data_IF_255968619439
#
_entry.id   IF_255968619439
#
_cell.length_a   1.000
_cell.length_b   1.000
_cell.length_c   1.000
_cell.angle_alpha   90.00
_cell.angle_beta   90.00
_cell.angle_gamma   90.00
#
_symmetry.space_group_name_H-M   'P 1'
#
loop_
_entity.id
_entity.type
_entity.pdbx_description
1 polymer ?
#
# COMPACT_ATOMS: atom_id res chain seq x y z
N UNK A 1 4.77 -16.93 0.43
CA UNK A 1 4.70 -15.48 1.26
C UNK A 1 4.53 -14.55 0.25
N UNK A 2 3.45 -14.31 0.54
CA UNK A 2 2.81 -12.83 -0.11
C UNK A 2 2.91 -11.86 0.46
N UNK A 3 3.50 -10.59 -0.17
CA UNK A 3 3.58 -9.36 0.66
C UNK A 3 3.22 -8.54 -0.27
N UNK A 4 2.12 -7.38 -0.37
CA UNK A 4 1.53 -6.34 -0.59
C UNK A 4 2.13 -4.95 -0.36
N UNK A 5 3.19 -4.71 -0.88
CA UNK A 5 4.23 -3.55 -0.91
C UNK A 5 3.78 -2.01 -0.79
N UNK A 6 3.23 -1.03 -0.02
CA UNK A 6 2.45 0.09 -0.28
C UNK A 6 3.23 1.48 -0.39
N UNK A 7 3.83 2.74 -0.91
CA UNK A 7 4.25 3.83 -0.74
C UNK A 7 3.31 4.80 -1.28
N UNK A 8 2.83 5.37 0.21
CA UNK A 8 1.47 6.56 -0.09
C UNK A 8 2.16 7.67 -0.42
N UNK A 9 2.37 8.63 -1.01
CA UNK A 9 2.38 9.89 -1.48
C UNK A 9 1.36 10.88 -1.11
N UNK A 10 1.56 12.49 -0.90
CA UNK A 10 0.24 12.87 -0.61
C UNK A 10 -1.23 12.08 -1.86
N UNK A 11 -1.06 12.50 -2.64
CA UNK A 11 -2.12 12.52 -3.84
C UNK A 11 -1.77 11.04 -4.49
N UNK A 12 -1.23 10.39 -4.51
CA UNK A 12 -0.51 8.92 -4.91
C UNK A 12 -0.46 7.72 -4.06
N UNK A 13 -0.16 6.66 -4.51
CA UNK A 13 0.04 5.28 -3.77
C UNK A 13 0.42 4.58 -4.79
N UNK A 14 1.86 4.22 -4.55
CA UNK A 14 2.49 2.96 -5.25
C UNK A 14 2.28 1.59 -4.76
N UNK A 15 2.13 0.34 -5.75
CA UNK A 15 2.28 -1.09 -4.79
C UNK A 15 2.80 -1.96 -5.56
N UNK A 16 3.24 -3.09 -5.23
CA UNK A 16 3.28 -4.14 -5.28
C UNK A 16 3.46 -4.97 -4.62
N UNK A 17 2.23 -6.71 -5.62
CA UNK A 17 2.09 -7.65 -4.66
C UNK A 17 3.55 -8.84 -5.06
N UNK A 18 3.81 -9.30 -3.92
CA UNK A 18 5.63 -9.58 -4.57
C UNK A 18 5.36 -11.47 -3.69
N UNK A 19 5.60 -12.50 -4.25
CA UNK A 19 5.88 -13.93 -3.94
C UNK A 19 7.10 -13.81 -3.39
N UNK A 20 7.37 -13.63 -1.51
CA UNK A 20 8.91 -13.53 -1.25
C UNK A 20 9.96 -15.11 -1.49
N UNK A 21 8.69 -16.19 -1.81
CA UNK A 21 9.33 -17.42 -2.31
C UNK A 21 10.23 -17.59 -2.86
N UNK A 22 9.82 -16.91 -4.23
CA UNK A 22 10.42 -16.84 -5.26
C UNK A 22 10.98 -15.48 -5.66
N UNK A 23 10.77 -14.64 -5.14
CA UNK A 23 10.55 -13.12 -5.16
C UNK A 23 9.99 -12.48 -6.96
N UNK A 24 9.26 -13.51 -7.11
CA UNK A 24 8.21 -12.88 -7.87
C UNK A 24 7.52 -11.55 -8.39
N UNK A 25 7.22 -10.36 -8.47
CA UNK A 25 5.91 -9.39 -8.59
C UNK A 25 5.00 -10.15 -9.23
N UNK A 26 4.18 -10.40 -8.56
CA UNK A 26 2.82 -11.10 -9.24
C UNK A 26 2.01 -9.47 -10.31
N UNK A 27 1.59 -8.70 -8.97
CA UNK A 27 1.22 -7.30 -9.99
C UNK A 27 2.11 -6.17 -9.34
N UNK A 28 1.66 -4.93 -10.18
CA UNK A 28 2.34 -3.82 -9.71
C UNK A 28 1.32 -2.82 -10.21
N UNK A 29 1.57 -1.48 -9.44
CA UNK A 29 0.61 -0.45 -10.08
C UNK A 29 0.78 0.84 -9.62
N UNK A 30 -0.06 2.17 -9.85
CA UNK A 30 -0.05 3.39 -9.19
C UNK A 30 -1.16 3.41 -9.11
N UNK A 31 -1.88 4.11 -8.03
CA UNK A 31 -3.07 5.07 -7.76
C UNK A 31 -2.22 6.27 -8.17
N UNK A 32 -3.08 7.39 -8.90
CA UNK A 32 -2.89 9.07 -9.26
C UNK A 32 -3.86 10.02 -8.84
N UNK A 33 -3.69 10.82 -8.41
CA UNK A 33 -4.42 12.45 -8.79
C UNK A 33 -5.85 11.80 -7.48
N UNK A 34 -5.19 11.15 -6.49
CA UNK A 34 -6.05 10.99 -5.23
C UNK A 34 -6.28 12.32 -4.48
N UNK A 35 -7.84 11.95 -4.18
CA UNK A 35 -8.57 13.75 -3.80
C UNK A 35 -8.62 14.47 -4.62
N UNK A 36 -8.45 14.35 -6.28
CA UNK A 36 -8.50 15.06 -7.24
C UNK A 36 -10.06 14.05 -8.27
N UNK A 37 -9.48 13.61 -9.32
CA UNK A 37 -10.31 12.23 -10.32
C UNK A 37 -10.15 11.24 -10.09
N UNK A 38 -8.89 11.43 -9.55
CA UNK A 38 -8.47 9.22 -9.09
C UNK A 38 -8.24 8.88 -10.43
N UNK A 39 -7.25 8.05 -10.65
CA UNK A 39 -6.87 6.91 -11.84
C UNK A 39 -6.23 5.67 -10.89
N UNK A 40 -6.72 4.67 -11.91
CA UNK A 40 -5.42 3.38 -11.12
C UNK A 40 -4.89 2.81 -12.90
N UNK A 41 -3.80 2.77 -12.56
CA UNK A 41 -2.77 1.82 -13.31
C UNK A 41 -2.17 0.74 -12.56
N UNK A 42 -3.14 -0.39 -12.91
CA UNK A 42 -2.90 -2.12 -13.02
C UNK A 42 -1.81 -2.90 -13.60
N UNK A 43 -0.67 -3.57 -13.80
CA UNK A 43 0.04 -4.07 -14.04
C UNK A 43 0.08 -5.59 -13.47
N UNK A 44 -1.04 -6.77 -13.89
CA UNK A 44 -0.68 -8.61 -13.40
C UNK A 44 0.71 -8.60 -14.26
N UNK A 45 0.92 -9.52 -13.91
CA UNK A 45 2.29 -10.74 -14.70
C UNK A 45 1.49 -11.08 -15.79
N UNK A 46 2.66 -10.94 -16.30
CA UNK A 46 2.00 -11.62 -18.01
C UNK A 46 0.48 -11.14 -18.14
N UNK A 47 0.09 -10.42 -17.66
CA UNK A 47 -0.76 -9.35 -18.33
C UNK A 47 -1.15 -8.29 -19.23
N UNK A 48 -1.95 -7.56 -19.69
CA UNK A 48 -2.15 -5.93 -20.00
C UNK A 48 -1.98 -5.50 -18.95
N UNK A 49 -1.49 -3.96 -18.88
CA UNK A 49 -1.52 -2.89 -18.54
C UNK A 49 -3.50 -2.09 -18.51
N UNK A 50 -3.62 -1.89 -17.90
CA UNK A 50 -5.24 -1.26 -17.67
C UNK A 50 -5.25 -0.13 -16.27
N UNK A 51 -6.11 0.69 -17.35
CA UNK A 51 -6.06 2.30 -16.76
C UNK A 51 -7.97 2.04 -16.73
N UNK A 52 -7.70 2.63 -15.26
CA UNK A 52 -9.33 2.96 -14.44
C UNK A 52 -9.32 3.98 -13.96
N UNK A 53 -9.89 4.82 -14.57
CA UNK A 53 -10.67 6.25 -13.99
C UNK A 53 -11.49 6.52 -13.03
N UNK A 54 -11.73 6.78 -11.96
CA UNK A 54 -12.59 6.71 -10.96
C UNK A 54 -12.23 7.39 -9.73
N UNK A 55 -13.21 8.00 -9.21
CA UNK A 55 -13.19 8.91 -7.92
C UNK A 55 -12.62 8.26 -6.86
N UNK A 56 -11.37 8.58 -6.37
CA UNK A 56 -10.15 8.50 -4.59
C UNK A 56 -10.63 9.44 -4.07
N UNK A 57 -11.55 9.75 -3.23
CA UNK A 57 -11.45 11.13 -2.60
C UNK A 57 -10.33 10.87 -1.63
N UNK A 58 -10.07 9.48 -0.70
CA UNK A 58 -8.76 8.96 0.12
C UNK A 58 -7.99 8.34 -0.40
N UNK A 59 -7.11 8.25 0.26
CA UNK A 59 -5.95 6.76 0.45
C UNK A 59 -6.99 5.52 0.58
N UNK A 60 -8.04 5.44 1.13
CA UNK A 60 -8.91 3.77 1.49
C UNK A 60 -9.64 3.50 -0.01
N UNK A 61 -10.48 4.53 0.04
CA UNK A 61 -10.66 4.17 -1.39
C UNK A 61 -9.77 3.94 -2.84
N UNK A 62 -8.75 4.28 -2.64
CA UNK A 62 -7.48 3.84 -3.94
C UNK A 62 -7.03 2.32 -3.61
N UNK A 63 -6.78 1.98 -2.06
CA UNK A 63 -6.03 0.52 -1.52
C UNK A 63 -7.71 -0.41 -1.76
N UNK A 64 -9.12 -0.12 -1.29
CA UNK A 64 -9.99 -0.25 -1.93
C UNK A 64 -9.62 -0.70 -3.53
N UNK A 65 -9.78 0.01 -4.18
CA UNK A 65 -9.40 -0.21 -5.71
C UNK A 65 -8.53 -1.64 -6.20
N UNK A 66 -7.33 -0.89 -5.45
CA UNK A 66 -6.10 -1.77 -5.63
C UNK A 66 -6.48 -3.61 -5.21
N UNK A 67 -6.84 -3.62 -4.04
CA UNK A 67 -7.25 -5.18 -3.56
C UNK A 67 -8.34 -5.51 -5.04
N UNK A 68 -9.21 -5.09 -4.82
CA UNK A 68 -10.60 -5.14 -5.68
C UNK A 68 -9.58 -5.91 -7.14
N UNK A 69 -8.79 -5.30 -7.89
CA UNK A 69 -7.91 -5.34 -9.05
C UNK A 69 -7.09 -6.85 -8.59
N UNK A 70 -6.30 -6.77 -7.81
CA UNK A 70 -5.83 -7.77 -7.35
C UNK A 70 -6.91 -9.30 -7.46
N UNK A 71 -7.96 -9.13 -6.96
CA UNK A 71 -8.72 -9.97 -7.00
C UNK A 71 -9.69 -10.46 -8.22
N UNK A 72 -9.69 -9.78 -9.31
CA UNK A 72 -10.41 -9.07 -10.24
C UNK A 72 -10.96 -11.09 -10.94
N UNK A 73 -12.23 -11.20 -11.18
CA UNK A 73 -11.78 -12.57 -11.67
C UNK A 73 -11.04 -12.38 -13.20
N UNK A 74 -11.04 -11.83 -14.21
CA UNK A 74 -10.31 -11.54 -15.08
C UNK A 74 -8.75 -11.16 -15.19
N UNK A 75 -8.43 -9.84 -14.50
CA UNK A 75 -7.08 -9.88 -14.62
C UNK A 75 -6.49 -9.83 -12.75
N UNK A 76 -6.70 -10.44 -12.08
CA UNK A 76 -6.64 -10.79 -10.74
C UNK A 76 -5.28 -11.91 -10.53
N UNK A 77 -4.68 -11.43 -9.78
CA UNK A 77 -3.46 -12.44 -9.48
C UNK A 77 -3.53 -13.51 -8.33
N UNK A 78 -4.78 -13.39 -7.54
CA UNK A 78 -4.94 -14.22 -6.45
C UNK A 78 -6.27 -14.00 -6.44
N UNK A 79 -6.74 -15.03 -5.36
CA UNK A 79 -8.19 -15.65 -6.20
C UNK A 79 -9.34 -15.06 -4.97
N UNK A 80 -8.28 -14.68 -3.63
CA UNK A 80 -9.11 -13.94 -2.67
C UNK A 80 -7.84 -13.06 -1.30
N UNK A 81 -8.07 -12.10 -0.52
CA UNK A 81 -7.50 -11.18 -0.01
C UNK A 81 -6.78 -12.17 1.13
N UNK A 82 -7.28 -13.46 1.36
CA UNK A 82 -6.66 -13.88 2.12
C UNK A 82 -5.10 -14.87 1.76
N UNK A 83 -4.84 -14.85 0.49
CA UNK A 83 -3.68 -14.85 0.09
C UNK A 83 -2.70 -13.85 0.52
N UNK A 84 -2.91 -12.66 1.05
CA UNK A 84 -1.94 -11.39 0.97
C UNK A 84 -1.34 -12.09 2.77
N UNK A 85 -0.02 -12.59 2.77
CA UNK A 85 0.29 -12.53 4.10
C UNK A 85 0.63 -11.56 4.77
N UNK A 86 1.09 -10.43 4.55
CA UNK A 86 1.71 -9.06 5.51
C UNK A 86 1.66 -8.21 4.32
N UNK A 87 1.56 -6.69 4.75
CA UNK A 87 1.67 -5.08 4.21
C UNK A 87 3.11 -5.16 4.61
N UNK A 88 3.72 -4.61 3.79
CA UNK A 88 5.03 -3.52 3.89
C UNK A 88 4.66 -2.05 3.48
N UNK A 89 4.94 -1.47 4.41
CA UNK A 89 4.95 0.41 3.88
C UNK A 89 6.34 0.83 4.04
N UNK A 90 5.96 1.80 3.40
CA UNK A 90 7.48 2.59 3.24
C UNK A 90 7.14 3.50 4.31
N UNK A 91 7.90 3.95 5.08
CA UNK A 91 7.86 5.35 5.71
C UNK A 91 9.28 6.05 5.41
N UNK A 92 9.23 7.18 5.23
CA UNK A 92 10.44 7.92 5.22
C UNK A 92 11.12 8.44 6.45
N UNK A 93 10.57 8.65 7.59
CA UNK A 93 11.23 8.99 8.66
C UNK A 93 10.32 8.14 10.05
N UNK A 94 11.17 7.32 10.34
CA UNK A 94 10.84 6.80 11.95
C UNK A 94 11.88 7.39 12.92
N UNK A 95 12.43 8.16 12.80
CA UNK A 95 13.34 9.00 13.55
C UNK A 95 14.37 8.00 13.88
N UNK A 96 15.40 8.32 15.16
CA UNK A 96 16.33 7.57 15.80
C UNK A 96 15.53 6.43 16.36
N UNK A 97 14.44 6.26 16.95
CA UNK A 97 13.53 4.95 16.98
C UNK A 97 13.45 4.05 16.27
N UNK A 98 13.10 3.95 14.88
CA UNK A 98 12.78 3.01 14.00
C UNK A 98 14.19 3.47 12.91
N UNK A 99 15.29 2.39 12.75
CA UNK A 99 16.44 2.08 12.33
C UNK A 99 16.13 1.31 11.17
N UNK A 100 15.53 0.38 11.50
CA UNK A 100 15.50 -0.98 10.52
C UNK A 100 13.91 -1.01 10.32
N UNK A 101 13.64 -2.32 8.93
CA UNK A 101 12.54 -2.99 9.38
C UNK A 101 11.99 -3.35 10.41
N UNK A 102 10.21 -2.78 10.64
CA UNK A 102 9.66 -3.19 12.28
C UNK A 102 8.06 -3.19 11.68
N UNK A 103 7.43 -4.42 12.80
CA UNK A 103 6.24 -4.58 12.96
C UNK A 103 5.66 -3.21 12.86
N UNK A 104 4.73 -2.83 12.91
CA UNK A 104 3.82 -1.64 12.64
C UNK A 104 3.28 -2.05 13.83
N UNK A 105 2.95 -1.75 14.72
CA UNK A 105 1.59 -1.71 16.22
C UNK A 105 1.36 -0.06 16.15
N UNK A 106 0.80 0.42 17.33
CA UNK A 106 0.12 1.51 18.32
C UNK A 106 1.24 2.21 18.40
N UNK A 107 2.39 1.63 18.47
CA UNK A 107 3.73 2.50 19.36
C UNK A 107 4.40 3.10 17.98
N UNK A 108 4.74 1.83 17.24
CA UNK A 108 5.15 2.68 16.02
C UNK A 108 4.57 3.85 15.19
N UNK A 109 3.51 3.67 14.88
CA UNK A 109 2.68 4.85 14.49
C UNK A 109 2.35 6.13 15.17
N UNK A 110 2.73 6.14 16.35
CA UNK A 110 3.04 6.89 17.22
C UNK A 110 4.42 7.72 16.66
N UNK A 111 5.57 7.22 17.16
CA UNK A 111 6.68 7.28 16.74
C UNK A 111 7.30 8.24 15.23
N UNK A 112 6.08 7.52 14.31
CA UNK A 112 5.49 8.19 12.78
C UNK A 112 5.45 9.38 12.84
N UNK A 113 4.13 9.23 13.85
CA UNK A 113 3.70 10.78 13.86
C UNK A 113 4.35 11.92 14.41
N UNK A 114 5.33 11.18 15.59
CA UNK A 114 6.23 12.15 15.99
C UNK A 114 7.25 12.68 14.86
N UNK A 115 7.76 12.12 14.27
CA UNK A 115 8.63 12.48 12.88
C UNK A 115 8.05 13.37 11.80
N UNK A 116 6.74 13.27 11.75
CA UNK A 116 6.44 14.31 11.08
C UNK A 116 7.24 15.67 10.60
N UNK A 117 7.22 16.65 11.43
CA UNK A 117 8.46 17.64 10.95
C UNK A 117 9.76 17.27 10.42
N UNK A 118 9.65 15.89 10.42
CA UNK A 118 11.25 15.64 9.64
C UNK A 118 10.92 15.51 7.97
N UNK A 119 9.43 15.20 7.72
CA UNK A 119 8.92 14.86 6.59
C UNK A 119 7.80 14.93 6.24
N UNK A 120 7.30 16.48 6.29
CA UNK A 120 6.25 16.80 6.50
C UNK A 120 4.99 16.36 5.45
N UNK A 121 5.74 16.22 4.05
CA UNK A 121 5.24 15.80 3.37
C UNK A 121 4.72 14.11 2.82
N UNK A 122 5.97 13.43 3.45
CA UNK A 122 5.89 12.18 3.40
C UNK A 122 5.33 11.17 4.66
N UNK A 123 5.69 11.72 5.93
CA UNK A 123 5.09 10.74 7.03
C UNK A 123 3.52 10.67 6.91
N UNK A 124 2.93 12.49 6.99
CA UNK A 124 1.70 12.00 7.09
C UNK A 124 0.74 11.20 6.02
N UNK A 125 1.57 11.10 4.57
CA UNK A 125 0.97 10.47 3.93
C UNK A 125 1.23 8.78 3.88
N UNK A 126 2.55 8.61 4.63
CA UNK A 126 2.82 7.19 5.02
C UNK A 126 1.53 6.91 5.63
N UNK A 127 1.51 7.44 6.80
CA UNK A 127 0.33 7.55 7.81
C UNK A 127 -0.86 6.83 7.29
N UNK A 128 -1.90 7.89 6.26
CA UNK A 128 -3.24 7.79 5.64
C UNK A 128 -2.92 6.51 4.65
N UNK A 129 -1.52 5.76 4.51
CA UNK A 129 -1.95 4.32 3.54
C UNK A 129 -1.55 3.46 5.07
N UNK A 130 -0.70 3.55 5.61
CA UNK A 130 -0.93 2.47 6.66
C UNK A 130 -2.10 2.37 7.84
N UNK A 131 -3.00 3.61 7.69
CA UNK A 131 -4.52 3.32 8.85
C UNK A 131 -5.55 3.07 7.62
N UNK A 132 -5.42 3.16 6.44
CA UNK A 132 -6.16 2.75 5.37
C UNK A 132 -6.29 1.22 5.21
N UNK A 133 -5.03 0.71 5.47
CA UNK A 133 -4.38 -1.17 5.02
C UNK A 133 -4.95 -1.67 6.20
N UNK A 134 -5.06 -0.80 7.35
CA UNK A 134 -5.71 -1.28 8.91
C UNK A 134 -7.18 -1.61 8.70
N UNK A 135 -7.94 -0.04 8.37
CA UNK A 135 -9.22 0.04 8.23
C UNK A 135 -10.07 -1.65 6.83
N UNK A 136 -8.57 -1.34 6.04
CA UNK A 136 -9.97 -2.64 5.35
C UNK A 136 -9.21 -4.18 5.63
N UNK A 137 -7.80 -4.49 6.02
CA UNK A 137 -7.06 -5.52 6.19
C UNK A 137 -6.85 -5.69 7.38
N UNK A 138 -7.84 -5.53 8.51
CA UNK A 138 -7.16 -5.39 10.24
C UNK A 138 -6.45 -6.67 10.60
N UNK A 139 -6.74 -8.01 10.05
CA UNK A 139 -5.53 -8.75 10.35
C UNK A 139 -4.87 -9.31 9.88
N UNK A 140 -4.83 -8.69 9.05
CA UNK A 140 -2.71 -8.92 7.85
C UNK A 140 -2.02 -8.08 8.77
N UNK A 141 -0.74 -8.63 9.04
CA UNK A 141 0.79 -8.12 9.86
C UNK A 141 1.23 -7.31 8.70
N UNK A 142 1.95 -6.15 8.98
CA UNK A 142 2.32 -5.09 9.18
C UNK A 142 3.75 -4.69 9.50
N UNK A 143 4.16 -4.06 8.09
CA UNK A 143 5.69 -3.81 8.51
C UNK A 143 6.28 -2.37 8.02
N UNK A 144 7.42 -1.44 8.75
CA UNK A 144 7.70 -0.80 7.87
C UNK A 144 8.80 -1.39 7.08
N UNK A 145 9.13 -0.71 6.28
CA UNK A 145 9.96 -1.11 4.98
C UNK A 145 10.87 -0.30 4.63
#
# INVERSE_FOLDING_TARGET
MNVLVVNCGSSSLKFQLINYDNRDVLAKGLCERIGIDGRLVYEPKNGEKEVTEAAMPTHVEAIQMVLDALVNEKSGVIKSLEEVDAIGHRVLHGGMKITNSVIIDDEVIKVIEECADLGPLHNPANLMGINACMKLMPEIGRAHV
#
